data_IF_304601239691
#
_entry.id   IF_304601239691
#
_cell.length_a   1.000
_cell.length_b   1.000
_cell.length_c   1.000
_cell.angle_alpha   90.00
_cell.angle_beta   90.00
_cell.angle_gamma   90.00
#
_symmetry.space_group_name_H-M   'P 1'
#
loop_
_entity.id
_entity.type
_entity.pdbx_description
1 polymer ?
#
# COMPACT_ATOMS: atom_id res chain seq x y z
N UNK A 1 13.50 44.92 34.66
CA UNK A 1 14.39 44.60 35.50
C UNK A 1 15.54 43.71 34.81
N UNK A 2 16.15 44.27 34.03
CA UNK A 2 17.37 43.71 32.69
C UNK A 2 18.29 42.74 33.59
N UNK A 3 17.77 41.43 33.55
CA UNK A 3 18.98 40.22 33.66
C UNK A 3 20.10 40.27 33.27
N UNK A 4 20.97 40.90 33.75
CA UNK A 4 22.75 40.81 33.34
C UNK A 4 23.14 39.46 33.51
N UNK A 5 23.23 38.90 32.08
CA UNK A 5 24.08 37.19 31.77
C UNK A 5 25.12 37.72 32.46
N UNK A 6 26.16 36.93 32.82
CA UNK A 6 27.71 36.76 33.34
C UNK A 6 27.94 36.42 31.56
N UNK A 7 29.29 36.58 31.27
CA UNK A 7 29.84 36.30 30.45
C UNK A 7 30.28 34.53 29.51
N UNK A 8 30.21 33.79 30.85
CA UNK A 8 30.06 32.19 30.85
C UNK A 8 28.10 31.40 30.73
N UNK A 9 27.44 32.60 31.00
CA UNK A 9 26.02 32.22 30.50
C UNK A 9 25.83 32.57 29.18
N UNK A 10 26.36 33.68 28.50
CA UNK A 10 26.07 34.31 27.48
C UNK A 10 26.70 33.04 26.05
N UNK A 11 27.76 32.55 26.72
CA UNK A 11 28.68 31.56 25.82
C UNK A 11 27.65 30.19 26.07
N UNK A 12 27.12 29.98 27.22
CA UNK A 12 26.20 28.83 27.15
C UNK A 12 25.21 29.33 26.33
N UNK A 13 24.22 30.22 26.36
CA UNK A 13 23.09 30.06 25.42
C UNK A 13 23.28 30.68 24.11
N UNK A 14 24.85 31.12 23.92
CA UNK A 14 24.95 31.10 22.32
C UNK A 14 25.35 29.45 21.90
N UNK A 15 25.97 28.34 22.54
CA UNK A 15 26.23 27.11 21.68
C UNK A 15 24.76 26.37 22.36
N UNK A 16 23.66 26.62 22.92
CA UNK A 16 22.41 26.35 23.04
C UNK A 16 21.83 26.31 22.09
N UNK A 17 21.71 27.78 21.44
CA UNK A 17 20.80 28.41 20.12
C UNK A 17 21.23 27.91 18.69
N UNK A 18 23.00 27.39 19.08
CA UNK A 18 23.92 27.10 17.98
C UNK A 18 23.19 25.29 17.22
N UNK A 19 23.27 24.72 18.98
CA UNK A 19 22.82 23.38 18.68
C UNK A 19 21.29 22.49 18.47
N UNK A 20 20.05 23.95 18.76
CA UNK A 20 19.36 23.79 18.50
C UNK A 20 19.06 24.08 17.05
N UNK A 21 19.91 25.13 16.64
CA UNK A 21 19.76 25.65 15.25
C UNK A 21 19.68 24.57 14.18
N UNK A 22 21.16 23.70 14.60
CA UNK A 22 21.66 22.87 13.97
C UNK A 22 20.78 21.47 13.97
N UNK A 23 20.09 20.99 15.11
CA UNK A 23 19.11 19.93 15.63
C UNK A 23 18.07 20.41 14.20
N UNK A 24 17.13 21.44 14.15
CA UNK A 24 16.25 21.65 13.52
C UNK A 24 16.31 21.86 11.82
N UNK A 25 17.60 22.48 11.77
CA UNK A 25 18.42 21.98 10.28
C UNK A 25 18.43 20.94 9.66
N UNK A 26 19.19 19.97 10.69
CA UNK A 26 19.26 18.76 10.34
C UNK A 26 18.04 17.74 10.30
N UNK A 27 17.08 17.81 11.49
CA UNK A 27 15.41 17.17 10.91
C UNK A 27 14.86 17.42 10.04
N UNK A 28 14.81 19.69 9.99
CA UNK A 28 13.94 19.82 8.50
C UNK A 28 14.55 19.50 7.55
N UNK A 29 15.88 19.30 7.34
CA UNK A 29 16.49 18.79 5.90
C UNK A 29 16.09 17.56 5.77
N UNK A 30 16.70 16.62 6.78
CA UNK A 30 16.11 15.37 6.25
C UNK A 30 14.36 15.23 6.31
N UNK A 31 13.67 15.45 6.76
CA UNK A 31 12.01 15.75 6.53
C UNK A 31 11.88 15.87 5.04
N UNK A 32 12.78 17.40 4.83
CA UNK A 32 12.34 17.98 3.68
C UNK A 32 12.91 17.08 2.64
N UNK A 33 14.41 16.57 2.57
CA UNK A 33 14.83 15.90 1.39
C UNK A 33 13.71 14.31 1.22
N UNK A 34 13.39 13.89 2.47
CA UNK A 34 12.35 13.14 2.26
C UNK A 34 11.15 12.93 1.41
N UNK A 35 10.90 14.46 1.95
CA UNK A 35 9.23 14.71 1.16
C UNK A 35 9.70 15.01 -0.13
N UNK A 36 10.34 15.30 -0.29
CA UNK A 36 10.97 16.01 -1.93
C UNK A 36 11.41 14.96 -2.59
N UNK A 37 11.67 13.87 -2.32
CA UNK A 37 12.06 12.52 -2.87
C UNK A 37 11.03 11.98 -3.52
N UNK A 38 9.59 12.22 -3.42
CA UNK A 38 8.34 11.75 -4.62
C UNK A 38 8.34 12.82 -5.81
N UNK A 39 8.83 12.09 -6.66
CA UNK A 39 8.22 12.58 -7.84
C UNK A 39 6.97 11.71 -7.93
N UNK A 40 6.24 12.75 -8.22
CA UNK A 40 4.93 12.38 -8.20
C UNK A 40 4.53 11.55 -9.93
N UNK A 41 4.82 9.91 -9.48
CA UNK A 41 3.65 9.43 -10.73
C UNK A 41 2.73 9.33 -9.66
N UNK A 42 1.65 9.61 -10.47
CA UNK A 42 0.43 10.01 -10.04
C UNK A 42 -0.28 8.71 -10.08
N UNK A 43 0.29 7.42 -9.90
CA UNK A 43 0.22 6.58 -9.91
C UNK A 43 -0.86 5.92 -8.73
N UNK A 44 -1.65 5.89 -8.36
CA UNK A 44 -2.66 5.00 -7.10
C UNK A 44 -1.73 3.58 -6.78
N UNK A 45 -1.50 3.73 -5.76
CA UNK A 45 -0.62 2.64 -4.90
C UNK A 45 -1.43 2.13 -3.68
N UNK A 46 -0.71 0.53 -3.04
CA UNK A 46 -0.76 -0.02 -2.05
C UNK A 46 -0.20 -0.14 -0.93
N UNK A 47 -0.48 0.51 0.01
CA UNK A 47 0.37 -0.18 1.49
C UNK A 47 0.36 -1.90 1.82
N UNK A 48 1.16 -2.75 2.20
CA UNK A 48 0.44 -3.80 2.44
C UNK A 48 1.65 -4.06 3.70
N UNK A 49 1.22 -4.42 4.97
CA UNK A 49 1.61 -4.74 6.01
C UNK A 49 2.01 -6.21 6.66
N UNK A 50 2.73 -6.72 7.09
CA UNK A 50 2.43 -8.33 8.05
C UNK A 50 3.78 -8.34 8.91
N UNK A 51 3.33 -8.11 10.06
CA UNK A 51 4.10 -7.86 11.14
C UNK A 51 5.23 -6.57 11.06
N UNK A 52 6.43 -7.19 10.53
CA UNK A 52 7.21 -6.22 10.64
C UNK A 52 7.93 -5.74 9.23
N UNK A 53 7.03 -6.19 8.07
CA UNK A 53 6.98 -6.68 6.59
C UNK A 53 6.26 -5.24 6.09
N UNK A 54 6.64 -4.47 5.85
CA UNK A 54 5.94 -3.10 4.97
C UNK A 54 5.94 -3.13 3.61
N UNK A 55 5.73 -2.84 2.60
CA UNK A 55 5.64 -3.06 1.08
C UNK A 55 4.26 -1.95 0.41
N UNK A 56 5.38 -1.09 -0.48
CA UNK A 56 4.33 -0.99 -1.54
C UNK A 56 4.26 -1.17 -2.33
N UNK A 57 3.14 -1.31 -3.36
CA UNK A 57 2.52 -1.93 -4.19
C UNK A 57 1.78 -1.31 -5.10
N UNK A 58 2.83 -1.01 -6.30
CA UNK A 58 2.20 -0.43 -7.49
C UNK A 58 1.16 -1.16 -8.80
N UNK A 59 0.52 -1.07 -9.22
CA UNK A 59 -0.01 -1.80 -9.99
C UNK A 59 0.61 -2.28 -11.22
N UNK A 60 -0.28 -3.64 -11.78
CA UNK A 60 0.00 -4.43 -12.44
C UNK A 60 -0.27 -3.98 -13.68
N UNK A 61 -1.13 -2.78 -14.02
CA UNK A 61 -1.65 -2.27 -15.39
C UNK A 61 -2.38 -1.23 -14.75
N UNK A 62 -2.11 -0.01 -15.56
CA UNK A 62 -3.28 1.62 -14.65
C UNK A 62 -2.88 2.17 -15.80
N UNK A 63 -4.33 2.47 -16.48
CA UNK A 63 -4.69 3.05 -17.43
C UNK A 63 -5.67 4.39 -17.36
N UNK A 64 -6.26 5.49 -18.50
CA UNK A 64 -6.99 6.26 -18.35
C UNK A 64 -8.18 5.45 -17.80
N UNK A 65 -9.08 6.65 -17.30
CA UNK A 65 -10.92 6.51 -17.30
C UNK A 65 -11.41 5.55 -18.46
N UNK A 66 -11.36 6.20 -19.13
CA UNK A 66 -11.28 5.68 -20.53
C UNK A 66 -10.38 4.55 -21.11
N UNK A 67 -9.92 4.06 -20.84
CA UNK A 67 -9.32 2.46 -21.19
C UNK A 67 -7.92 3.02 -21.84
N UNK A 68 -7.42 3.75 -21.98
CA UNK A 68 -6.61 4.33 -22.71
C UNK A 68 -5.00 4.33 -22.19
N UNK A 69 -4.33 4.61 -22.64
CA UNK A 69 -2.69 5.28 -22.04
C UNK A 69 -2.25 4.36 -20.98
N UNK A 70 -2.45 2.93 -21.31
CA UNK A 70 -2.21 1.92 -20.08
C UNK A 70 -0.66 1.56 -20.24
N UNK A 71 -0.27 1.65 -18.81
CA UNK A 71 1.16 0.69 -18.65
C UNK A 71 0.98 -0.11 -17.95
N UNK A 72 1.69 -1.24 -17.79
CA UNK A 72 2.23 -1.99 -17.35
C UNK A 72 0.87 -3.31 -18.16
N UNK A 73 1.10 -4.48 -17.56
CA UNK A 73 0.32 -5.59 -17.69
C UNK A 73 -0.29 -6.46 -16.80
N UNK A 74 -2.00 -6.55 -17.03
CA UNK A 74 -2.36 -7.48 -15.82
C UNK A 74 -1.73 -8.81 -15.53
N UNK A 75 -1.05 -9.08 -16.97
CA UNK A 75 0.50 -10.35 -16.74
C UNK A 75 1.40 -10.20 -15.99
N UNK A 76 1.78 -8.75 -15.41
CA UNK A 76 2.84 -8.90 -14.88
C UNK A 76 2.73 -9.40 -13.19
N UNK A 77 4.19 -9.89 -12.81
CA UNK A 77 4.27 -10.52 -11.83
C UNK A 77 3.49 -9.65 -10.42
N UNK A 78 2.86 -10.30 -9.45
CA UNK A 78 2.49 -9.70 -8.63
C UNK A 78 3.70 -9.23 -7.50
N UNK A 79 2.97 -8.23 -6.44
CA UNK A 79 3.99 -8.24 -5.92
C UNK A 79 3.95 -9.22 -4.65
N UNK A 80 4.94 -9.67 -3.72
CA UNK A 80 4.85 -10.66 -2.76
C UNK A 80 5.62 -10.14 -1.42
N UNK A 81 4.03 -11.14 -0.32
CA UNK A 81 4.23 -10.75 1.10
C UNK A 81 3.55 -11.88 1.50
N UNK A 82 4.67 -13.00 1.81
CA UNK A 82 3.88 -14.31 2.59
C UNK A 82 3.18 -13.88 3.51
N UNK A 83 2.09 -14.82 4.24
CA UNK A 83 1.38 -14.64 5.03
C UNK A 83 1.22 -15.93 5.61
N UNK A 84 2.00 -15.68 6.55
CA UNK A 84 2.35 -17.10 7.31
C UNK A 84 0.71 -17.41 7.76
N UNK A 85 0.19 -18.68 8.13
CA UNK A 85 -0.83 -19.33 8.86
C UNK A 85 -1.14 -18.92 10.47
N UNK A 86 -1.81 -18.47 10.88
CA UNK A 86 -2.44 -18.03 12.17
C UNK A 86 -1.84 -16.31 11.75
N UNK A 87 -1.43 -15.69 10.65
CA UNK A 87 -1.27 -13.87 10.98
C UNK A 87 -2.08 -13.58 10.24
N UNK A 88 -1.99 -11.90 10.11
CA UNK A 88 -2.87 -11.24 9.15
C UNK A 88 -2.39 -10.32 7.97
N UNK A 89 -2.79 -9.59 7.41
CA UNK A 89 -1.80 -8.57 6.26
C UNK A 89 -2.96 -7.37 6.72
N UNK A 90 -2.35 -6.22 6.94
CA UNK A 90 -3.11 -5.08 6.86
C UNK A 90 -2.84 -4.14 5.46
N UNK A 91 -3.85 -3.51 4.20
CA UNK A 91 -3.70 -3.50 3.09
C UNK A 91 -4.32 -2.04 3.51
N UNK A 92 -3.46 -0.82 3.21
CA UNK A 92 -4.12 0.66 2.95
C UNK A 92 -3.74 0.56 1.58
N UNK A 93 -5.10 1.78 1.15
CA UNK A 93 -4.94 2.49 -0.40
C UNK A 93 -4.73 3.95 -0.23
N UNK A 94 -4.10 4.00 -1.20
CA UNK A 94 -3.52 5.41 -1.45
C UNK A 94 -5.07 6.25 -1.51
N UNK A 95 -4.69 7.68 -1.17
CA UNK A 95 -5.81 8.69 -1.10
C UNK A 95 -6.45 8.45 -2.73
N UNK A 96 -5.67 8.64 -3.72
CA UNK A 96 -6.38 8.99 -5.25
C UNK A 96 -6.88 7.67 -5.57
N UNK A 97 -7.00 6.42 -4.99
CA UNK A 97 -7.13 5.10 -5.22
C UNK A 97 -8.90 5.15 -4.42
N UNK A 98 -8.48 5.88 -3.19
CA UNK A 98 -10.12 5.18 -2.90
C UNK A 98 -10.99 6.11 -3.01
N UNK A 99 -10.70 7.68 -3.14
CA UNK A 99 -11.57 8.48 -3.81
C UNK A 99 -13.16 7.79 -4.65
N UNK A 100 -12.45 7.16 -5.82
CA UNK A 100 -12.91 6.35 -6.50
C UNK A 100 -13.76 4.80 -5.85
N UNK A 101 -14.79 4.44 -6.58
CA UNK A 101 -15.22 2.74 -6.18
C UNK A 101 -14.45 1.80 -6.67
N UNK A 102 -13.85 0.96 -5.76
CA UNK A 102 -12.98 -0.24 -6.38
C UNK A 102 -13.78 -1.54 -5.91
N UNK A 103 -13.09 -2.76 -6.25
CA UNK A 103 -13.15 -3.95 -6.08
C UNK A 103 -12.68 -4.68 -5.33
N UNK A 104 -12.48 -5.66 -3.90
CA UNK A 104 -11.51 -6.46 -3.42
C UNK A 104 -12.00 -7.51 -4.15
N UNK A 105 -10.77 -8.36 -4.39
CA UNK A 105 -10.70 -9.99 -4.72
C UNK A 105 -9.96 -10.30 -4.02
N UNK A 106 -10.35 -11.59 -3.22
CA UNK A 106 -9.41 -12.28 -2.33
C UNK A 106 -9.69 -14.04 -2.57
N UNK A 107 -8.23 -14.59 -2.80
CA UNK A 107 -8.60 -15.71 -3.13
C UNK A 107 -8.22 -16.42 -1.44
N UNK A 108 -8.44 -17.65 -1.62
CA UNK A 108 -8.12 -18.42 0.24
C UNK A 108 -7.66 -19.61 -0.98
N UNK A 109 -6.75 -20.25 -0.36
CA UNK A 109 -6.54 -21.88 -0.61
C UNK A 109 -7.32 -22.78 0.96
N UNK A 110 -7.92 -23.72 0.27
CA UNK A 110 -8.93 -24.35 1.16
C UNK A 110 -8.80 -25.75 0.95
N UNK A 111 -9.12 -26.55 1.39
CA UNK A 111 -9.06 -27.95 1.44
C UNK A 111 -9.88 -28.35 0.25
N UNK A 112 -10.78 -27.88 -0.27
CA UNK A 112 -11.00 -28.28 -1.22
C UNK A 112 -10.34 -27.51 -2.71
N UNK A 113 -9.93 -27.00 -2.69
CA UNK A 113 -8.93 -26.16 -3.63
C UNK A 113 -9.17 -24.23 -3.32
N UNK A 114 -9.05 -23.76 -4.17
CA UNK A 114 -8.67 -22.59 -4.35
C UNK A 114 -10.41 -21.99 -4.42
N UNK A 115 -10.64 -21.50 -3.23
CA UNK A 115 -11.78 -20.23 -3.34
C UNK A 115 -11.22 -19.28 -3.80
N UNK A 116 -12.32 -18.92 -4.93
CA UNK A 116 -12.61 -17.53 -6.08
C UNK A 116 -13.67 -16.56 -6.04
N UNK A 117 -14.54 -16.97 -4.56
CA UNK A 117 -15.75 -16.79 -4.70
C UNK A 117 -15.90 -14.95 -3.68
N UNK A 118 -14.63 -14.48 -3.32
CA UNK A 118 -14.60 -13.45 -1.83
C UNK A 118 -14.15 -12.33 -2.72
N UNK A 119 -15.37 -11.64 -3.73
CA UNK A 119 -15.65 -10.12 -3.91
C UNK A 119 -16.17 -9.29 -3.25
N UNK A 120 -15.47 -8.93 -2.97
CA UNK A 120 -16.55 -6.82 -2.21
C UNK A 120 -16.23 -5.82 -2.87
N UNK A 121 -17.28 -5.10 -3.40
CA UNK A 121 -17.55 -3.35 -3.88
C UNK A 121 -17.46 -2.75 -2.71
N UNK A 122 -16.47 -2.39 -3.06
CA UNK A 122 -16.47 -0.93 -2.46
C UNK A 122 -17.14 0.63 -2.63
N UNK A 123 -17.72 1.40 -2.35
CA UNK A 123 -18.30 2.63 -2.60
C UNK A 123 -17.08 3.53 -2.52
N UNK A 124 -17.15 4.61 -3.70
CA UNK A 124 -16.18 6.05 -3.37
C UNK A 124 -16.16 6.28 -1.42
N UNK A 125 -15.02 6.63 -1.25
CA UNK A 125 -14.35 7.32 0.26
C UNK A 125 -15.07 6.38 1.41
N UNK A 126 -15.73 5.18 1.24
CA UNK A 126 -16.01 3.93 2.09
C UNK A 126 -15.17 3.21 2.66
N UNK A 127 -13.79 2.38 2.36
CA UNK A 127 -13.00 2.25 3.29
C UNK A 127 -11.75 2.39 2.35
N UNK A 128 -10.78 2.63 3.40
CA UNK A 128 -9.36 2.92 2.90
C UNK A 128 -8.42 1.72 3.23
N UNK A 129 -8.68 0.94 4.35
CA UNK A 129 -7.96 -0.15 5.63
C UNK A 129 -8.42 -0.88 5.23
N UNK A 130 -8.03 -2.52 5.63
CA UNK A 130 -8.79 -3.63 5.80
C UNK A 130 -7.76 -4.21 6.31
N UNK A 131 -7.77 -5.32 7.11
CA UNK A 131 -7.16 -6.49 7.68
C UNK A 131 -7.88 -7.88 6.99
N UNK A 132 -6.75 -8.79 6.49
CA UNK A 132 -7.06 -9.90 6.01
C UNK A 132 -6.66 -11.10 6.84
N UNK A 133 -7.24 -11.90 7.46
CA UNK A 133 -6.75 -13.37 8.12
C UNK A 133 -6.03 -14.43 7.28
N UNK A 134 -4.94 -15.03 7.19
CA UNK A 134 -4.47 -16.03 6.73
C UNK A 134 -4.88 -17.35 7.97
N UNK A 135 -5.71 -18.20 7.80
CA UNK A 135 -6.63 -19.90 8.42
C UNK A 135 -5.79 -20.44 8.60
N UNK A 136 -6.03 -21.96 9.11
CA UNK A 136 -6.05 -22.91 8.63
C UNK A 136 -6.39 -23.46 7.66
N UNK A 137 -7.79 -23.44 7.71
CA UNK A 137 -8.93 -24.10 7.00
C UNK A 137 -8.96 -22.84 5.54
N UNK A 138 -8.42 -21.78 5.51
CA UNK A 138 -8.61 -20.63 4.81
C UNK A 138 -7.32 -20.00 4.74
N UNK A 139 -6.38 -20.16 3.98
CA UNK A 139 -4.99 -19.55 3.33
C UNK A 139 -4.84 -18.93 2.83
N UNK A 140 -4.98 -17.77 3.38
CA UNK A 140 -4.70 -16.28 1.79
C UNK A 140 -4.02 -16.66 1.35
N UNK A 141 -4.20 -16.07 -0.31
CA UNK A 141 -3.37 -16.44 -0.99
C UNK A 141 -2.81 -15.76 -2.35
N UNK A 142 -4.27 -14.93 -2.63
CA UNK A 142 -4.18 -13.69 -3.52
C UNK A 142 -5.00 -12.82 -3.04
N UNK A 143 -4.20 -11.55 -3.37
CA UNK A 143 -5.11 -9.92 -2.39
C UNK A 143 -5.45 -9.47 -4.33
N UNK A 144 -6.12 -9.01 -5.08
CA UNK A 144 -6.48 -8.49 -5.71
C UNK A 144 -7.67 -6.91 -5.30
N UNK A 145 -6.57 -5.57 -5.97
CA UNK A 145 -7.62 -4.86 -5.73
C UNK A 145 -8.12 -4.28 -7.59
N UNK A 146 -9.30 -4.18 -7.69
CA UNK A 146 -9.66 -3.55 -9.07
C UNK A 146 -10.09 -2.06 -8.97
N UNK A 147 -9.67 -1.36 -9.73
CA UNK A 147 -10.30 0.12 -9.81
C UNK A 147 -11.48 0.05 -11.20
N UNK A 148 -12.83 0.44 -11.10
CA UNK A 148 -13.12 0.08 -12.38
C UNK A 148 -12.97 1.44 -13.55
N UNK A 149 -12.92 0.96 -14.91
CA UNK A 149 -13.26 2.49 -15.75
C UNK A 149 -14.59 3.04 -16.08
N UNK A 150 -14.33 3.69 -17.00
CA UNK A 150 -15.71 4.63 -17.37
C UNK A 150 -16.30 3.20 -18.36
N UNK A 151 -15.71 2.30 -18.91
CA UNK A 151 -16.01 1.56 -20.38
C UNK A 151 -16.45 0.52 -19.62
N UNK A 152 -17.35 -0.62 -20.10
CA UNK A 152 -18.10 -1.76 -19.91
C UNK A 152 -18.15 -2.92 -20.75
N UNK A 153 -17.56 -3.66 -20.89
CA UNK A 153 -18.14 -5.01 -21.31
C UNK A 153 -19.19 -5.96 -21.25
N UNK A 154 -19.28 -6.99 -21.56
CA UNK A 154 -20.13 -8.26 -20.95
C UNK A 154 -20.33 -8.46 -19.83
N UNK A 155 -18.97 -8.69 -18.88
CA UNK A 155 -18.66 -8.65 -17.51
C UNK A 155 -18.96 -7.61 -16.74
N UNK A 156 -19.34 -6.02 -17.47
CA UNK A 156 -19.22 -4.82 -16.54
C UNK A 156 -18.48 -3.92 -16.69
N UNK A 157 -17.95 -3.20 -15.33
CA UNK A 157 -16.59 -2.44 -15.54
C UNK A 157 -15.64 -3.26 -16.25
N UNK A 158 -14.66 -2.52 -16.90
CA UNK A 158 -13.53 -2.96 -17.04
C UNK A 158 -12.33 -2.72 -16.08
N UNK A 159 -11.87 -3.20 -15.84
CA UNK A 159 -10.44 -2.57 -14.74
C UNK A 159 -9.75 -1.67 -15.06
N UNK A 160 -9.72 -0.22 -15.25
CA UNK A 160 -8.79 0.50 -15.55
C UNK A 160 -7.31 0.19 -14.53
N UNK A 161 -7.44 -0.46 -13.35
CA UNK A 161 -6.59 -0.57 -12.61
C UNK A 161 -6.36 -1.62 -11.89
N UNK A 162 -5.24 -2.45 -11.79
CA UNK A 162 -5.02 -3.45 -10.86
C UNK A 162 -3.66 -3.85 -10.05
N UNK A 163 -3.67 -4.38 -8.96
CA UNK A 163 -3.12 -4.27 -7.86
C UNK A 163 -3.10 -5.42 -7.43
N UNK A 164 -2.30 -6.30 -7.91
CA UNK A 164 -2.09 -7.85 -7.13
C UNK A 164 -1.03 -8.29 -5.87
N UNK A 165 -0.98 -9.20 -5.60
CA UNK A 165 -0.43 -9.13 -4.41
C UNK A 165 -0.50 -11.08 -4.10
N UNK A 166 0.36 -11.46 -4.11
CA UNK A 166 0.88 -12.67 -3.58
C UNK A 166 1.25 -12.74 -2.41
N UNK A 167 0.45 -13.95 -1.72
CA UNK A 167 0.55 -14.04 -0.24
C UNK A 167 0.59 -15.31 0.30
N UNK A 168 0.61 -16.21 -0.89
CA UNK A 168 0.92 -17.55 -0.24
C UNK A 168 1.91 -17.72 0.78
N UNK A 169 2.16 -18.74 2.17
CA UNK A 169 2.95 -18.42 2.53
C UNK A 169 3.91 -19.35 1.92
N UNK A 170 5.37 -19.56 2.24
CA UNK A 170 6.04 -19.71 1.53
C UNK A 170 6.39 -21.47 2.19
N UNK A 171 6.96 -22.42 1.07
CA UNK A 171 6.71 -23.71 1.11
C UNK A 171 5.14 -24.56 1.05
N UNK A 172 4.32 -23.66 0.90
CA UNK A 172 3.41 -24.27 0.97
C UNK A 172 2.73 -25.03 -0.47
N UNK A 173 2.18 -26.17 -0.19
CA UNK A 173 2.57 -27.09 -1.81
C UNK A 173 0.69 -26.61 -2.59
N UNK A 174 0.41 -25.92 -3.47
CA UNK A 174 -0.27 -25.61 -3.88
C UNK A 174 -0.55 -26.39 -5.24
N UNK A 175 -2.02 -26.80 -4.80
CA UNK A 175 -2.54 -28.11 -5.74
C UNK A 175 -2.60 -27.63 -6.95
N UNK A 176 -2.05 -27.96 -8.10
CA UNK A 176 -2.03 -27.55 -9.52
C UNK A 176 -3.59 -27.59 -9.91
N UNK A 177 -3.78 -26.31 -10.59
CA UNK A 177 -5.02 -25.63 -10.80
C UNK A 177 -5.29 -26.13 -12.72
N UNK A 178 -6.10 -27.41 -12.34
CA UNK A 178 -6.64 -28.08 -13.00
C UNK A 178 -7.50 -27.18 -14.65
#
# INVERSE_FOLDING_TARGET
MSARLTTGEKKFFAIAVITVLLLVAVIGGSVAALASGHEDNDVPYLHVANGNTLITVEPLIYCSIEVTNCEGSPTNKPARIPVPVGDAVMVSLSSDLSVGPWTLVVQYLTKDGFDNTAEVFYRSDSKRTFTLASTRDRILATIEIKQPSQKEDAGGFIPRGIWGIDTLPDGVDVPASD
#
